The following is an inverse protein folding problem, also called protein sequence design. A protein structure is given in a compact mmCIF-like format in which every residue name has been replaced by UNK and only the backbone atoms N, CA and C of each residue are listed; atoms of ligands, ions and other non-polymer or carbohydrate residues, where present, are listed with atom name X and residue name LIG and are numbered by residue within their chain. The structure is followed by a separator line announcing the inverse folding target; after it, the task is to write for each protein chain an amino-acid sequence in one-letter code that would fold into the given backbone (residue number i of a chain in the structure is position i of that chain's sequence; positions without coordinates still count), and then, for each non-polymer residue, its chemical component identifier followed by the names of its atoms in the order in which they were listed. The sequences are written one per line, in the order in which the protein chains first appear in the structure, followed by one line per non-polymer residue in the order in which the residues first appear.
data_IF_084594884910
#
_entry.id   IF_084594884910
#
_cell.length_a   1.000
_cell.length_b   1.000
_cell.length_c   1.000
_cell.angle_alpha   90.00
_cell.angle_beta   90.00
_cell.angle_gamma   90.00
#
_symmetry.space_group_name_H-M   'P 1'
#
loop_
_entity.id
_entity.type
_entity.pdbx_description
1 polymer ?
#
# COMPACT_ATOMS: atom_id res chain seq x y z
N UNK A 1 -44.34 -72.02 -11.88
CA UNK A 1 -44.56 -72.90 -10.53
C UNK A 1 -43.44 -72.86 -9.69
N UNK A 2 -44.35 -71.81 -8.32
CA UNK A 2 -43.32 -71.61 -7.23
C UNK A 2 -42.03 -71.39 -7.67
N UNK A 3 -42.21 -70.09 -6.57
CA UNK A 3 -42.43 -69.17 -5.31
C UNK A 3 -41.40 -68.75 -4.89
N UNK A 4 -41.19 -67.62 -3.54
CA UNK A 4 -41.75 -66.17 -3.57
C UNK A 4 -40.75 -65.37 -2.53
N UNK A 5 -41.47 -64.45 -3.24
CA UNK A 5 -41.69 -62.92 -2.17
C UNK A 5 -40.75 -62.11 -1.44
N UNK A 6 -40.50 -60.85 -0.99
CA UNK A 6 -39.95 -60.00 -0.55
C UNK A 6 -41.15 -59.82 0.55
N UNK A 7 -41.12 -58.76 1.72
CA UNK A 7 -39.93 -58.32 2.56
C UNK A 7 -41.34 -58.10 3.84
N UNK A 8 -41.19 -56.90 4.64
CA UNK A 8 -40.04 -55.84 5.54
C UNK A 8 -40.01 -55.85 6.81
N UNK A 9 -39.16 -54.65 7.83
CA UNK A 9 -39.80 -54.26 8.68
C UNK A 9 -38.64 -53.97 9.77
N UNK A 10 -38.10 -53.10 9.97
CA UNK A 10 -38.17 -51.44 10.87
C UNK A 10 -38.37 -51.80 12.65
N UNK A 11 -38.00 -51.04 13.71
CA UNK A 11 -38.19 -50.53 14.91
C UNK A 11 -37.27 -51.34 15.74
N UNK A 12 -37.01 -50.77 16.69
CA UNK A 12 -36.82 -49.32 17.59
C UNK A 12 -36.31 -50.06 19.24
N UNK A 13 -36.61 -49.12 19.74
CA UNK A 13 -36.43 -48.63 21.42
C UNK A 13 -34.83 -49.42 21.72
N UNK A 14 -34.24 -48.29 22.82
CA UNK A 14 -34.81 -47.47 23.73
C UNK A 14 -34.75 -48.13 25.25
N UNK A 15 -33.95 -47.34 26.60
CA UNK A 15 -33.54 -47.27 27.36
C UNK A 15 -32.15 -47.40 28.20
N UNK A 16 -31.61 -46.25 28.33
CA UNK A 16 -31.55 -45.47 30.28
C UNK A 16 -29.97 -46.69 30.72
N UNK A 17 -29.69 -45.71 30.97
CA UNK A 17 -28.83 -45.05 32.61
C UNK A 17 -27.23 -45.27 32.78
N UNK A 18 -26.49 -44.05 33.07
CA UNK A 18 -25.33 -44.02 33.58
C UNK A 18 -24.88 -44.61 35.03
N UNK A 19 -23.39 -44.79 34.99
CA UNK A 19 -22.75 -44.19 35.68
C UNK A 19 -21.78 -43.45 35.81
N UNK A 20 -21.39 -42.07 36.42
CA UNK A 20 -20.48 -41.18 36.13
C UNK A 20 -19.01 -42.03 37.09
N UNK A 21 -18.11 -41.19 36.99
CA UNK A 21 -16.70 -41.12 37.72
C UNK A 21 -16.36 -39.47 37.32
N UNK A 22 -16.37 -38.75 37.69
CA UNK A 22 -15.55 -37.21 37.50
C UNK A 22 -14.21 -36.92 37.36
N UNK A 23 -14.47 -35.94 36.41
CA UNK A 23 -12.90 -35.35 35.95
C UNK A 23 -12.62 -34.29 36.82
N UNK A 24 -11.38 -34.04 37.02
CA UNK A 24 -10.70 -32.85 37.49
C UNK A 24 -10.79 -31.42 36.59
N UNK A 25 -10.69 -30.40 37.33
CA UNK A 25 -10.38 -29.32 35.85
C UNK A 25 -8.88 -28.68 35.71
N UNK A 26 -8.85 -28.96 34.65
CA UNK A 26 -7.75 -28.33 34.03
C UNK A 26 -8.40 -27.26 32.90
N UNK A 27 -7.60 -25.96 33.62
CA UNK A 27 -8.11 -24.50 32.91
C UNK A 27 -7.57 -24.25 31.84
N UNK A 28 -7.98 -24.18 30.44
CA UNK A 28 -7.78 -23.50 29.41
C UNK A 28 -7.41 -21.64 29.30
N UNK A 29 -6.27 -21.20 29.38
CA UNK A 29 -6.06 -19.55 29.15
C UNK A 29 -6.85 -19.11 27.81
N UNK A 30 -7.64 -17.97 27.72
CA UNK A 30 -7.30 -16.98 26.78
C UNK A 30 -8.47 -16.85 25.74
N UNK A 31 -9.45 -16.71 25.96
CA UNK A 31 -10.75 -15.88 25.07
C UNK A 31 -10.57 -14.56 25.97
N UNK A 32 -10.48 -13.53 24.46
CA UNK A 32 -10.22 -12.44 25.00
C UNK A 32 -11.88 -11.68 24.42
N UNK A 33 -12.23 -10.67 25.16
CA UNK A 33 -13.64 -9.97 24.86
C UNK A 33 -13.58 -8.81 23.49
N UNK A 34 -15.23 -9.22 23.38
CA UNK A 34 -15.41 -8.61 22.49
C UNK A 34 -15.59 -6.85 22.57
N UNK A 35 -15.19 -6.40 22.18
CA UNK A 35 -15.28 -4.13 22.04
C UNK A 35 -16.64 -3.80 21.89
N UNK A 36 -17.48 -4.15 23.05
CA UNK A 36 -18.87 -3.74 22.57
C UNK A 36 -19.48 -3.58 24.44
N UNK A 37 -18.30 -3.12 25.29
CA UNK A 37 -19.00 -2.57 26.43
C UNK A 37 -18.07 -1.96 27.16
N UNK A 38 -18.08 -0.58 27.31
CA UNK A 38 -17.61 0.10 27.77
C UNK A 38 -17.48 1.65 27.84
N UNK A 39 -18.92 2.27 28.58
CA UNK A 39 -19.48 3.20 29.13
C UNK A 39 -19.86 3.63 30.15
N UNK A 40 -19.51 4.57 30.63
CA UNK A 40 -19.50 5.64 32.51
C UNK A 40 -18.37 5.05 33.04
N UNK A 41 -18.05 6.28 33.69
CA UNK A 41 -18.04 7.76 33.57
C UNK A 41 -17.10 8.05 34.46
N UNK A 42 -15.85 9.07 34.34
CA UNK A 42 -15.02 9.86 35.64
C UNK A 42 -14.92 11.07 34.55
N UNK A 43 -15.44 12.42 35.02
CA UNK A 43 -14.61 13.64 34.26
C UNK A 43 -13.46 14.21 35.14
N UNK A 44 -12.76 14.49 34.52
CA UNK A 44 -11.40 15.75 34.41
C UNK A 44 -10.93 16.30 33.32
N UNK A 45 -10.15 17.16 33.44
CA UNK A 45 -10.74 18.44 32.64
C UNK A 45 -10.28 18.92 31.24
N UNK A 46 -10.58 19.25 30.83
CA UNK A 46 -10.55 20.04 29.89
C UNK A 46 -8.99 21.36 29.52
N UNK A 47 -7.97 20.75 28.99
CA UNK A 47 -6.90 22.09 29.14
C UNK A 47 -6.70 21.93 27.45
N UNK A 48 -7.77 23.53 26.88
CA UNK A 48 -7.20 24.36 25.78
C UNK A 48 -5.84 24.79 25.87
N UNK A 49 -5.03 24.35 25.16
CA UNK A 49 -3.82 25.35 24.81
C UNK A 49 -3.75 25.88 23.48
N UNK A 50 -3.56 27.08 23.56
CA UNK A 50 -3.70 27.99 22.79
C UNK A 50 -2.12 28.35 22.09
N UNK A 51 -2.32 28.75 21.07
CA UNK A 51 -1.05 29.45 20.50
C UNK A 51 -0.42 30.43 21.20
N UNK A 52 0.84 30.14 21.47
CA UNK A 52 2.23 31.06 21.50
C UNK A 52 3.06 31.11 20.40
N UNK A 53 2.43 31.89 19.25
CA UNK A 53 4.13 32.33 18.40
C UNK A 53 5.49 32.55 19.11
N UNK A 54 6.36 31.35 19.14
CA UNK A 54 7.49 31.69 18.99
C UNK A 54 7.81 32.65 18.54
N UNK A 55 9.04 34.07 18.35
CA UNK A 55 9.78 34.52 17.51
C UNK A 55 10.58 33.34 16.20
N UNK A 56 10.48 33.61 15.32
CA UNK A 56 10.66 32.83 14.02
C UNK A 56 12.47 33.56 14.17
N UNK A 57 13.39 32.90 14.55
CA UNK A 57 14.75 33.90 14.14
C UNK A 57 14.73 34.06 12.41
N UNK A 58 14.99 34.80 12.55
CA UNK A 58 15.13 35.57 11.15
C UNK A 58 16.46 35.56 10.45
N UNK A 59 16.96 34.25 10.09
CA UNK A 59 18.24 34.16 9.36
C UNK A 59 18.42 34.85 8.50
N UNK A 60 18.73 36.32 8.72
CA UNK A 60 19.09 37.12 7.90
C UNK A 60 20.35 36.67 7.20
N UNK A 61 20.15 36.19 5.84
CA UNK A 61 21.40 35.70 5.06
C UNK A 61 21.68 37.50 4.42
N UNK A 62 22.71 37.79 5.26
CA UNK A 62 23.76 38.78 4.54
C UNK A 62 24.78 38.07 3.45
N UNK A 63 24.50 38.83 2.42
CA UNK A 63 25.81 39.03 1.82
C UNK A 63 25.76 40.12 1.03
N UNK A 64 26.31 40.94 1.60
CA UNK A 64 27.48 41.84 1.34
C UNK A 64 28.88 41.85 1.02
N UNK A 65 29.41 41.65 0.29
CA UNK A 65 31.24 41.83 -0.18
C UNK A 65 30.73 42.85 -0.90
N UNK A 66 31.09 44.37 -0.28
CA UNK A 66 31.68 45.57 -1.25
C UNK A 66 33.09 45.73 -0.72
N UNK A 67 33.99 45.30 -1.78
CA UNK A 67 35.12 46.00 -1.53
C UNK A 67 34.99 47.48 -2.13
N UNK A 68 36.12 48.06 -1.07
CA UNK A 68 36.03 49.64 -1.75
C UNK A 68 36.33 50.35 -2.78
N UNK A 69 36.21 51.77 -2.55
CA UNK A 69 35.91 52.55 -3.74
C UNK A 69 35.89 52.43 -5.49
N UNK A 70 35.31 53.57 -6.34
CA UNK A 70 35.33 54.80 -5.79
C UNK A 70 33.99 55.86 -6.65
N UNK A 71 33.25 56.14 -6.86
CA UNK A 71 32.75 57.10 -7.78
C UNK A 71 31.04 57.38 -7.39
N UNK A 72 30.95 58.54 -7.91
CA UNK A 72 29.36 58.84 -7.59
C UNK A 72 28.65 58.73 -9.14
N UNK A 73 27.74 57.91 -9.17
CA UNK A 73 26.50 57.67 -10.41
C UNK A 73 26.27 56.18 -11.08
N UNK A 74 26.83 54.93 -10.67
CA UNK A 74 26.03 53.82 -10.64
C UNK A 74 25.32 53.35 -10.08
N UNK A 75 24.33 53.98 -11.10
CA UNK A 75 22.21 53.55 -10.83
C UNK A 75 22.76 52.03 -11.79
N UNK A 76 22.62 50.71 -11.63
CA UNK A 76 22.07 49.81 -12.50
C UNK A 76 21.26 49.54 -13.15
N UNK A 77 20.74 50.18 -14.42
CA UNK A 77 19.63 49.78 -14.74
C UNK A 77 18.84 48.17 -14.79
N UNK A 78 18.39 47.90 -13.58
CA UNK A 78 17.35 46.81 -14.01
C UNK A 78 16.62 47.04 -14.83
N UNK A 79 16.67 47.63 -16.30
CA UNK A 79 15.74 47.40 -17.73
C UNK A 79 16.41 45.96 -18.06
N UNK A 80 15.59 44.77 -17.67
CA UNK A 80 15.16 43.80 -18.35
C UNK A 80 13.65 44.10 -18.86
N UNK A 81 13.52 43.14 -19.99
CA UNK A 81 12.42 43.58 -20.77
C UNK A 81 11.32 43.03 -19.43
N UNK A 82 10.21 43.81 -19.18
CA UNK A 82 9.31 43.00 -18.23
C UNK A 82 8.57 41.62 -19.16
N UNK A 83 8.37 40.51 -18.60
CA UNK A 83 8.06 39.86 -19.08
C UNK A 83 6.41 39.79 -19.28
N UNK A 84 6.12 39.43 -20.81
CA UNK A 84 4.29 39.24 -20.94
C UNK A 84 3.77 38.47 -20.04
N UNK A 85 2.83 39.04 -19.55
CA UNK A 85 1.71 38.89 -18.35
C UNK A 85 1.78 36.57 -18.59
N UNK A 86 2.34 36.37 -17.64
CA UNK A 86 2.48 35.34 -17.12
C UNK A 86 3.62 34.00 -17.57
N UNK A 87 4.85 34.92 -17.76
CA UNK A 87 6.30 34.16 -17.91
C UNK A 87 7.18 33.56 -16.78
N UNK A 88 7.14 32.42 -16.18
CA UNK A 88 7.94 32.62 -15.35
C UNK A 88 9.16 32.39 -15.60
N UNK A 89 10.46 33.20 -15.42
CA UNK A 89 11.49 32.78 -15.73
C UNK A 89 12.39 32.04 -14.27
N UNK A 90 13.31 31.42 -14.81
CA UNK A 90 13.97 30.20 -13.43
C UNK A 90 15.11 31.50 -13.44
N UNK A 91 15.90 30.92 -11.95
CA UNK A 91 16.85 31.45 -11.38
C UNK A 91 18.07 31.78 -12.49
N UNK A 92 18.02 30.89 -13.37
CA UNK A 92 19.07 31.13 -14.67
C UNK A 92 18.62 31.78 -15.89
N UNK A 93 17.32 32.41 -15.55
CA UNK A 93 17.45 33.61 -16.83
C UNK A 93 16.28 32.90 -17.36
N UNK A 94 16.53 31.18 -17.67
CA UNK A 94 15.62 30.77 -19.03
C UNK A 94 14.21 30.60 -18.65
N UNK A 95 13.49 30.88 -19.83
CA UNK A 95 11.87 30.82 -19.24
C UNK A 95 11.51 29.45 -19.44
N UNK A 96 10.90 29.51 -18.00
CA UNK A 96 9.92 28.08 -17.48
C UNK A 96 9.00 27.68 -18.21
N UNK A 97 9.00 26.13 -18.66
CA UNK A 97 7.25 25.78 -19.54
C UNK A 97 6.25 26.57 -18.33
N UNK A 98 5.27 26.26 -19.05
CA UNK A 98 3.95 27.32 -18.40
C UNK A 98 3.35 25.86 -17.50
N UNK A 99 3.01 25.96 -16.43
CA UNK A 99 3.14 25.19 -15.24
C UNK A 99 1.40 24.65 -15.66
N UNK A 100 1.83 23.57 -16.40
CA UNK A 100 0.04 22.83 -16.82
C UNK A 100 -0.69 23.19 -15.50
N UNK A 101 -1.45 24.19 -15.72
CA UNK A 101 -2.51 24.15 -14.23
C UNK A 101 -3.71 22.63 -14.73
N UNK A 102 -3.63 22.12 -13.84
CA UNK A 102 -4.33 21.20 -13.48
C UNK A 102 -5.78 21.41 -12.62
N UNK A 103 -6.21 21.61 -13.19
CA UNK A 103 -7.68 22.03 -12.47
C UNK A 103 -7.88 20.92 -11.32
N UNK A 104 -8.05 20.81 -10.27
CA UNK A 104 -9.05 19.71 -10.05
C UNK A 104 -10.37 18.64 -10.22
N UNK A 105 -10.25 17.50 -10.87
CA UNK A 105 -11.22 17.15 -11.12
C UNK A 105 -12.35 16.66 -10.25
N UNK A 106 -12.49 16.86 -9.01
CA UNK A 106 -13.04 16.76 -7.81
C UNK A 106 -13.86 15.12 -8.15
N UNK A 107 -13.09 14.20 -8.25
CA UNK A 107 -13.71 12.89 -9.27
C UNK A 107 -13.84 12.39 -8.03
N UNK A 108 -14.82 11.47 -7.11
CA UNK A 108 -14.26 10.41 -6.04
C UNK A 108 -14.63 9.03 -6.62
N UNK A 109 -15.44 8.86 -7.56
CA UNK A 109 -15.29 7.85 -8.10
C UNK A 109 -14.26 7.33 -9.72
N UNK A 110 -14.07 6.39 -9.65
CA UNK A 110 -13.50 5.66 -10.93
C UNK A 110 -14.52 6.38 -12.15
N UNK A 111 -14.14 6.57 -13.07
CA UNK A 111 -14.80 6.77 -14.44
C UNK A 111 -15.33 4.64 -14.68
N UNK A 112 -16.48 4.57 -15.61
CA UNK A 112 -16.84 3.42 -15.88
C UNK A 112 -15.95 2.81 -17.00
N UNK A 113 -15.46 1.46 -16.82
CA UNK A 113 -14.51 0.81 -17.27
C UNK A 113 -12.99 1.25 -16.58
N UNK A 114 -12.55 1.99 -16.06
CA UNK A 114 -11.69 2.42 -15.45
C UNK A 114 -11.17 2.11 -13.74
N UNK A 115 -12.16 1.17 -13.44
CA UNK A 115 -12.04 0.02 -12.25
C UNK A 115 -11.29 -0.67 -12.03
N UNK A 116 -10.52 -1.03 -10.75
CA UNK A 116 -9.51 -2.09 -10.72
C UNK A 116 -9.82 -3.36 -11.56
N UNK A 117 -8.64 -3.36 -12.26
CA UNK A 117 -8.91 -5.02 -12.88
C UNK A 117 -8.29 -6.10 -12.25
N UNK A 118 -8.36 -6.40 -11.26
CA UNK A 118 -7.27 -7.50 -9.69
C UNK A 118 -6.99 -8.60 -11.01
N UNK A 119 -7.82 -9.87 -11.55
CA UNK A 119 -7.20 -10.33 -12.73
C UNK A 119 -6.47 -10.43 -13.54
N UNK A 120 -6.56 -9.17 -14.55
CA UNK A 120 -5.50 -9.02 -15.30
C UNK A 120 -4.23 -8.58 -14.50
N UNK A 121 -4.41 -7.42 -13.65
CA UNK A 121 -3.16 -7.65 -13.20
C UNK A 121 -2.27 -8.44 -12.00
N UNK A 122 -3.18 -9.23 -11.77
CA UNK A 122 -2.62 -10.75 -11.04
C UNK A 122 -2.17 -11.43 -12.01
N UNK A 123 -2.75 -11.71 -13.53
CA UNK A 123 -2.20 -12.31 -14.30
C UNK A 123 -0.92 -11.50 -14.73
N UNK A 124 -0.83 -10.21 -15.20
CA UNK A 124 0.49 -9.40 -15.01
C UNK A 124 1.71 -9.86 -14.45
N UNK A 125 0.99 -9.54 -13.11
CA UNK A 125 2.19 -9.42 -12.10
C UNK A 125 2.78 -11.30 -12.47
N UNK A 126 2.13 -12.43 -12.35
CA UNK A 126 2.50 -13.53 -12.11
C UNK A 126 3.50 -13.65 -13.44
N UNK A 127 3.64 -13.55 -14.92
CA UNK A 127 3.98 -13.24 -15.74
C UNK A 127 5.39 -12.01 -15.55
N UNK A 128 5.06 -11.36 -14.86
CA UNK A 128 6.60 -10.60 -14.80
C UNK A 128 7.36 -11.28 -14.23
N UNK A 129 6.90 -11.98 -12.71
CA UNK A 129 7.89 -12.63 -11.93
C UNK A 129 8.07 -13.74 -12.53
N UNK A 130 7.42 -14.42 -13.49
CA UNK A 130 8.34 -16.14 -14.24
C UNK A 130 8.92 -15.24 -15.09
N UNK A 131 8.79 -14.20 -16.23
CA UNK A 131 9.77 -13.52 -16.91
C UNK A 131 11.12 -13.39 -16.30
N UNK A 132 11.18 -13.00 -15.36
CA UNK A 132 12.50 -12.57 -14.09
C UNK A 132 13.14 -13.65 -13.22
N UNK A 133 12.34 -14.89 -12.76
CA UNK A 133 12.93 -15.54 -12.18
C UNK A 133 13.10 -16.95 -12.50
N UNK A 134 12.08 -16.83 -13.26
CA UNK A 134 12.84 -18.48 -14.30
C UNK A 134 14.25 -18.88 -14.11
N UNK A 135 14.77 -18.00 -14.34
CA UNK A 135 16.03 -18.64 -14.29
C UNK A 135 17.44 -18.03 -13.57
N UNK A 136 16.36 -17.34 -12.64
CA UNK A 136 17.59 -17.02 -11.26
C UNK A 136 18.03 -17.73 -10.09
N UNK A 137 19.26 -17.49 -9.83
CA UNK A 137 19.73 -18.39 -8.60
C UNK A 137 19.70 -17.46 -7.10
N UNK A 138 19.10 -18.15 -6.29
CA UNK A 138 19.05 -17.25 -4.91
C UNK A 138 20.71 -17.27 -4.74
N UNK A 139 20.78 -15.80 -4.40
CA UNK A 139 22.20 -15.36 -3.51
C UNK A 139 22.11 -14.81 -2.60
N UNK A 140 22.12 -14.78 -1.36
CA UNK A 140 22.49 -14.02 -0.33
C UNK A 140 22.48 -12.29 -0.10
N UNK A 141 23.53 -12.36 -1.02
CA UNK A 141 24.37 -10.65 -1.06
C UNK A 141 23.46 -10.42 -2.25
N UNK A 142 22.95 -11.09 -3.47
CA UNK A 142 22.13 -10.44 -4.51
C UNK A 142 20.71 -10.40 -3.98
N UNK A 143 19.98 -10.96 -2.90
CA UNK A 143 18.26 -11.02 -2.60
C UNK A 143 17.85 -9.78 -2.46
N UNK A 144 18.70 -8.72 -1.68
CA UNK A 144 18.32 -7.33 -1.62
C UNK A 144 18.20 -6.59 -2.98
N UNK A 145 18.90 -6.52 -3.96
CA UNK A 145 19.36 -5.87 -4.75
C UNK A 145 18.31 -6.36 -5.65
N UNK A 146 18.04 -7.47 -6.25
CA UNK A 146 16.73 -8.43 -6.50
C UNK A 146 15.35 -8.21 -6.40
N UNK A 147 15.48 -8.03 -4.93
CA UNK A 147 14.00 -7.73 -4.42
C UNK A 147 13.77 -5.94 -5.01
N UNK A 148 14.54 -5.47 -4.87
CA UNK A 148 14.44 -4.00 -5.36
C UNK A 148 13.91 -3.91 -6.74
N UNK A 149 14.74 -4.81 -7.31
CA UNK A 149 14.74 -4.57 -8.60
C UNK A 149 13.27 -5.37 -9.16
N UNK A 150 12.67 -6.31 -9.10
CA UNK A 150 11.66 -6.64 -8.92
C UNK A 150 10.27 -5.85 -8.58
N UNK A 151 10.44 -4.93 -7.37
CA UNK A 151 9.64 -4.01 -6.69
C UNK A 151 9.41 -3.01 -8.32
N UNK A 152 10.43 -2.71 -8.64
CA UNK A 152 10.51 -1.56 -9.46
C UNK A 152 10.07 -2.13 -11.36
N UNK A 153 10.27 -3.10 -11.20
CA UNK A 153 9.98 -3.70 -12.50
C UNK A 153 8.07 -4.16 -12.44
N UNK A 154 7.81 -4.52 -11.08
CA UNK A 154 6.36 -4.65 -11.22
C UNK A 154 5.82 -3.24 -11.25
N UNK A 155 6.06 -2.60 -10.27
CA UNK A 155 5.62 -1.14 -10.18
C UNK A 155 5.28 -0.35 -11.86
N UNK A 156 6.81 -0.67 -12.63
CA UNK A 156 6.62 0.31 -14.10
C UNK A 156 4.99 -0.97 -14.31
N UNK A 157 5.35 -2.21 -14.57
CA UNK A 157 4.28 -3.22 -15.65
C UNK A 157 3.05 -3.10 -15.30
N UNK A 158 2.98 -2.92 -14.02
CA UNK A 158 1.37 -2.49 -13.39
C UNK A 158 0.74 -1.21 -13.75
N UNK A 159 2.16 -0.38 -13.67
CA UNK A 159 1.41 1.02 -13.92
C UNK A 159 0.84 1.36 -15.75
N UNK A 160 1.43 0.79 -16.10
CA UNK A 160 1.09 0.37 -17.69
C UNK A 160 -0.35 0.41 -18.05
N UNK A 161 -1.01 -0.88 -17.26
CA UNK A 161 -1.61 -1.88 -17.17
C UNK A 161 -3.32 -0.95 -16.41
N UNK A 162 -2.71 -0.25 -15.27
CA UNK A 162 -3.19 0.47 -14.12
C UNK A 162 -4.21 1.66 -14.78
N UNK A 163 -5.70 1.71 -14.40
CA UNK A 163 -6.34 2.92 -14.65
C UNK A 163 -5.38 4.24 -14.23
N UNK A 164 -6.03 5.17 -14.93
CA UNK A 164 -5.81 6.60 -14.23
C UNK A 164 -5.94 6.95 -12.59
N UNK A 165 -5.39 7.50 -12.19
CA UNK A 165 -5.64 8.47 -10.64
C UNK A 165 -5.65 7.34 -9.86
N UNK A 166 -5.24 5.90 -10.08
CA UNK A 166 -4.20 4.54 -9.16
C UNK A 166 -3.01 4.90 -8.39
N UNK A 167 -2.85 5.23 -7.08
CA UNK A 167 -1.47 4.54 -6.15
C UNK A 167 -0.87 3.53 -6.24
N UNK A 168 -0.08 3.16 -6.76
CA UNK A 168 0.62 1.80 -6.76
C UNK A 168 1.44 1.56 -5.90
N UNK A 169 1.03 0.97 -4.53
CA UNK A 169 2.08 0.17 -3.47
C UNK A 169 2.23 -0.70 -3.79
N UNK A 170 3.80 -1.70 -3.95
CA UNK A 170 4.25 -2.70 -4.33
C UNK A 170 4.82 -3.76 -3.47
N UNK A 171 4.91 -4.83 -3.02
CA UNK A 171 5.71 -5.06 -1.65
C UNK A 171 6.05 -6.63 -2.55
N UNK A 172 7.69 -6.98 -2.20
CA UNK A 172 8.16 -8.05 -2.55
C UNK A 172 8.64 -8.85 -1.63
N UNK A 173 8.48 -9.65 -1.50
CA UNK A 173 9.01 -11.04 -0.52
C UNK A 173 9.95 -11.60 -1.00
N UNK A 174 11.11 -12.25 -1.16
CA UNK A 174 12.02 -13.21 -1.93
C UNK A 174 12.79 -13.45 -0.83
N UNK A 175 13.26 -15.16 -0.99
CA UNK A 175 13.95 -16.04 0.07
C UNK A 175 13.88 -17.07 -0.90
N UNK A 176 15.17 -17.64 0.22
CA UNK A 176 15.29 -19.44 -0.71
C UNK A 176 14.90 -20.16 -0.20
N UNK A 177 14.57 -21.59 -1.53
CA UNK A 177 13.79 -22.39 -1.10
C UNK A 177 14.55 -23.47 -0.73
N UNK A 178 14.53 -23.83 1.24
CA UNK A 178 15.28 -24.83 2.08
C UNK A 178 14.46 -25.91 2.45
N UNK A 179 13.10 -25.79 2.40
CA UNK A 179 12.06 -27.22 2.69
C UNK A 179 10.96 -26.18 3.75
N UNK A 180 11.23 -24.82 4.05
CA UNK A 180 10.48 -24.00 4.96
C UNK A 180 8.86 -23.60 4.67
N UNK A 181 8.08 -23.53 5.35
CA UNK A 181 6.61 -23.38 5.45
C UNK A 181 6.80 -21.66 5.24
N UNK A 182 6.41 -20.42 4.10
CA UNK A 182 6.08 -19.35 4.89
C UNK A 182 4.62 -18.75 4.10
N UNK A 183 3.89 -18.65 5.03
CA UNK A 183 3.04 -17.60 5.14
C UNK A 183 2.63 -16.06 5.13
N UNK A 184 2.33 -15.38 3.92
CA UNK A 184 2.43 -13.57 3.79
C UNK A 184 0.98 -13.30 3.50
N UNK A 185 0.44 -12.31 4.79
CA UNK A 185 -0.75 -11.61 4.82
C UNK A 185 -0.75 -10.67 4.74
N UNK A 186 -1.53 -10.46 4.06
CA UNK A 186 -1.97 -8.32 4.18
C UNK A 186 -3.19 -8.49 4.72
N UNK A 187 -3.19 -7.35 5.27
CA UNK A 187 -4.56 -6.40 6.08
C UNK A 187 -4.53 -4.96 5.51
N UNK A 188 -5.64 -4.93 4.88
CA UNK A 188 -6.02 -2.92 4.53
C UNK A 188 -7.26 -2.43 4.97
N UNK A 189 -7.46 -1.39 5.19
CA UNK A 189 -8.65 -0.46 5.29
C UNK A 189 -8.68 0.14 4.26
N UNK A 190 -9.64 0.10 3.56
CA UNK A 190 -9.56 0.78 1.84
C UNK A 190 -11.48 0.58 1.46
N UNK A 191 -11.46 1.52 0.49
CA UNK A 191 -12.92 1.11 -0.06
C UNK A 191 -12.90 0.45 -1.03
N UNK A 192 -13.65 -0.74 -0.54
CA UNK A 192 -14.33 -1.92 -1.51
C UNK A 192 -14.74 -1.67 -3.08
N UNK A 193 -15.13 -0.55 -3.17
CA UNK A 193 -16.23 -0.55 -4.91
C UNK A 193 -14.63 0.53 -5.47
N UNK A 194 -13.80 1.05 -5.05
CA UNK A 194 -12.99 1.41 -5.68
C UNK A 194 -10.83 1.30 -5.48
N UNK A 195 -10.67 0.58 -4.27
CA UNK A 195 -9.64 -0.06 -4.04
C UNK A 195 -9.32 -1.31 -4.78
N UNK A 196 -8.38 -1.60 -4.77
CA UNK A 196 -7.84 -3.11 -5.00
C UNK A 196 -6.83 -3.96 -4.47
N UNK A 197 -6.43 -5.27 -4.87
CA UNK A 197 -5.77 -6.24 -4.49
C UNK A 197 -4.86 -6.89 -5.70
N UNK A 198 -3.88 -6.79 -6.05
CA UNK A 198 -2.66 -8.40 -6.82
C UNK A 198 -2.27 -9.00 -6.20
N UNK A 199 -2.08 -10.23 -6.24
CA UNK A 199 -1.03 -10.90 -5.61
C UNK A 199 -0.43 -11.91 -6.59
N UNK A 200 0.55 -12.14 -6.55
CA UNK A 200 0.93 -13.81 -7.02
C UNK A 200 2.47 -14.49 -5.84
N UNK A 201 2.51 -15.49 -6.43
CA UNK A 201 3.54 -15.94 -5.63
C UNK A 201 4.54 -16.94 -7.00
N UNK A 202 5.72 -17.18 -7.01
CA UNK A 202 6.03 -17.85 -8.04
C UNK A 202 7.47 -18.83 -6.97
N UNK A 203 7.76 -19.75 -7.41
CA UNK A 203 8.96 -20.93 -6.66
C UNK A 203 9.66 -21.12 -8.08
N UNK A 204 10.76 -21.17 -7.68
CA UNK A 204 11.79 -22.26 -8.67
C UNK A 204 12.13 -23.45 -7.73
N UNK A 205 13.33 -23.87 -8.03
CA UNK A 205 14.39 -25.15 -7.58
C UNK A 205 15.20 -24.39 -6.06
N UNK A 206 15.40 -22.96 -6.26
CA UNK A 206 16.70 -22.85 -5.41
C UNK A 206 15.80 -21.57 -3.98
N UNK A 207 14.84 -20.70 -4.73
CA UNK A 207 13.56 -19.35 -4.26
C UNK A 207 12.56 -19.59 -4.73
N UNK A 208 11.81 -18.70 -3.86
CA UNK A 208 10.55 -18.17 -3.86
C UNK A 208 10.46 -16.80 -3.75
N UNK A 209 9.26 -16.49 -3.81
CA UNK A 209 8.60 -14.88 -4.20
C UNK A 209 7.69 -14.77 -4.13
N UNK A 210 7.46 -13.80 -3.42
CA UNK A 210 5.87 -13.45 -3.28
C UNK A 210 5.21 -11.65 -3.63
N UNK A 211 4.66 -11.50 -4.84
CA UNK A 211 4.33 -10.16 -5.23
C UNK A 211 2.89 -9.59 -3.95
N UNK A 212 3.01 -8.34 -3.62
CA UNK A 212 1.89 -7.92 -3.56
C UNK A 212 1.62 -6.60 -3.65
N UNK A 213 0.36 -6.29 -4.50
CA UNK A 213 0.12 -4.71 -4.79
C UNK A 213 -1.03 -4.33 -4.67
N UNK A 214 -0.62 -3.35 -3.29
CA UNK A 214 -2.46 -2.93 -3.38
C UNK A 214 -2.43 -1.32 -4.26
N UNK A 215 -3.65 -1.61 -5.37
CA UNK A 215 -4.18 -0.07 -6.08
C UNK A 215 -5.16 0.62 -5.30
N UNK A 216 -4.63 1.48 -4.99
CA UNK A 216 -5.63 3.05 -4.13
C UNK A 216 -6.16 4.15 -4.99
N UNK A 217 -7.42 3.86 -5.35
CA UNK A 217 -7.77 5.32 -6.18
C UNK A 217 -7.58 6.42 -5.28
N UNK A 218 -7.40 7.49 -6.09
CA UNK A 218 -7.06 8.70 -5.97
C UNK A 218 -8.31 10.17 -6.14
N UNK A 219 -9.03 10.43 -5.13
CA UNK A 219 -9.87 11.39 -5.41
C UNK A 219 -9.31 12.89 -5.69
#
# INVERSE_FOLDING_TARGET
MAGRSVPPGRQEEDTTKDPGLKLSPVRPPGHLPSIEEARLASLGPASRRGSVLGPALSFSRRNSLAGPGVGPGGRRPSLGPVPLLGSRISFSGLPLAPVRQVAPSYRTEPAPGERWEASRLQCALEAALAARLHNACYSGMEAGPLAQELCELVRVRLREISPPRYKLVCSVVLGPRAGQGVHVVSRALWDTECDGLASAAFTNASLFAVAVVHGLYYE
#
